data_IF_420584606973
#
_entry.id   IF_420584606973
#
_cell.length_a   1.000
_cell.length_b   1.000
_cell.length_c   1.000
_cell.angle_alpha   90.00
_cell.angle_beta   90.00
_cell.angle_gamma   90.00
#
_symmetry.space_group_name_H-M   'P 1'
#
loop_
_entity.id
_entity.type
_entity.pdbx_description
1 polymer ?
#
# COMPACT_ATOMS: atom_id res chain seq x y z
N UNK A 1 32.75 7.44 -14.89
CA UNK A 1 31.89 6.49 -15.76
C UNK A 1 31.80 5.26 -14.53
N UNK A 2 30.68 4.80 -13.98
CA UNK A 2 30.45 3.38 -13.04
C UNK A 2 31.12 2.57 -13.73
N UNK A 3 31.80 1.69 -12.36
CA UNK A 3 32.31 0.30 -12.86
C UNK A 3 31.95 -0.78 -13.69
N UNK A 4 30.56 -0.79 -13.34
CA UNK A 4 29.37 -1.72 -13.96
C UNK A 4 29.32 -1.05 -15.64
N UNK A 5 28.94 -0.39 -15.88
CA UNK A 5 28.96 0.69 -17.81
C UNK A 5 30.40 0.16 -18.29
N UNK A 6 31.27 0.32 -17.46
CA UNK A 6 32.92 0.22 -18.28
C UNK A 6 32.91 -1.14 -18.48
N UNK A 7 32.62 -1.89 -17.92
CA UNK A 7 32.67 -3.77 -18.09
C UNK A 7 31.67 -4.11 -19.77
N UNK A 8 30.90 -3.21 -19.48
CA UNK A 8 30.00 -3.38 -20.91
C UNK A 8 30.94 -2.87 -22.69
N UNK A 9 31.99 -1.80 -22.30
CA UNK A 9 32.65 -0.79 -23.13
C UNK A 9 33.57 -1.87 -23.60
N UNK A 10 34.20 -2.76 -22.41
CA UNK A 10 35.59 -3.73 -22.64
C UNK A 10 35.12 -4.91 -23.24
N UNK A 11 33.33 -5.17 -23.29
CA UNK A 11 32.87 -6.16 -24.23
C UNK A 11 32.69 -5.35 -25.18
N UNK A 12 32.49 -4.94 -25.85
CA UNK A 12 32.71 -3.70 -26.90
C UNK A 12 30.98 -3.28 -27.43
N UNK A 13 30.78 -3.47 -25.99
CA UNK A 13 29.08 -2.54 -26.39
C UNK A 13 29.32 -0.88 -26.93
N UNK A 14 28.28 -0.65 -27.19
CA UNK A 14 28.53 1.12 -27.63
C UNK A 14 27.66 2.00 -26.49
N UNK A 15 28.02 3.46 -27.01
CA UNK A 15 27.26 4.30 -26.39
C UNK A 15 25.70 4.16 -26.10
N UNK A 16 24.97 4.15 -27.25
CA UNK A 16 23.38 3.57 -27.38
C UNK A 16 23.01 2.43 -26.62
N UNK A 17 23.63 1.13 -26.92
CA UNK A 17 23.48 0.15 -25.55
C UNK A 17 23.70 0.28 -24.27
N UNK A 18 24.87 0.96 -23.83
CA UNK A 18 24.86 1.28 -22.32
C UNK A 18 23.34 2.20 -21.72
N UNK A 19 22.74 3.51 -22.80
CA UNK A 19 22.50 4.13 -22.45
C UNK A 19 20.79 3.15 -22.11
N UNK A 20 20.39 2.18 -23.31
CA UNK A 20 19.86 1.70 -23.28
C UNK A 20 19.78 0.07 -21.58
N UNK A 21 20.63 0.56 -21.42
CA UNK A 21 21.39 -1.00 -20.18
C UNK A 21 20.57 0.38 -18.60
N UNK A 22 20.58 1.01 -19.06
CA UNK A 22 19.65 1.67 -17.98
C UNK A 22 20.42 3.00 -17.50
N UNK A 23 21.77 3.07 -18.01
CA UNK A 23 22.83 4.40 -17.98
C UNK A 23 22.10 5.99 -18.11
N UNK A 24 21.92 6.42 -16.75
CA UNK A 24 21.94 8.12 -17.15
C UNK A 24 23.35 8.17 -15.93
N UNK A 25 23.89 9.77 -16.65
CA UNK A 25 24.70 10.56 -15.82
C UNK A 25 23.62 11.51 -14.81
N UNK A 26 24.25 11.35 -13.43
CA UNK A 26 23.59 12.08 -12.64
C UNK A 26 25.00 13.15 -12.28
N UNK A 27 24.12 13.87 -11.47
CA UNK A 27 25.04 15.29 -11.13
C UNK A 27 26.06 14.97 -9.67
N UNK A 28 26.81 15.14 -9.03
CA UNK A 28 27.41 14.54 -8.03
C UNK A 28 26.78 13.58 -6.97
N UNK A 29 27.10 12.74 -7.07
CA UNK A 29 26.20 12.02 -5.47
C UNK A 29 27.24 11.80 -4.76
N UNK A 30 26.54 12.83 -3.99
CA UNK A 30 26.85 13.30 -2.56
C UNK A 30 25.65 11.88 -1.18
N UNK A 31 26.39 11.08 -1.07
CA UNK A 31 25.63 10.39 0.42
C UNK A 31 25.82 11.44 1.14
N UNK A 32 24.19 11.82 1.69
CA UNK A 32 23.95 12.10 2.91
C UNK A 32 24.45 11.55 4.16
N UNK A 33 25.80 11.88 4.62
CA UNK A 33 26.51 11.47 5.55
C UNK A 33 25.74 10.58 7.17
N UNK A 34 25.20 9.54 7.13
CA UNK A 34 24.20 8.96 7.81
C UNK A 34 24.80 7.88 8.18
N UNK A 35 25.33 7.25 9.00
CA UNK A 35 25.51 5.74 9.06
C UNK A 35 23.78 4.65 9.78
N UNK A 36 23.15 5.27 9.77
CA UNK A 36 22.31 4.58 10.68
C UNK A 36 21.21 3.68 9.68
N UNK A 37 21.51 4.05 8.67
CA UNK A 37 20.37 3.94 7.34
C UNK A 37 20.61 2.09 7.25
N UNK A 38 22.17 2.18 6.75
CA UNK A 38 22.11 1.20 6.35
C UNK A 38 22.25 -0.26 7.34
N UNK A 39 21.78 0.50 8.47
CA UNK A 39 21.35 -0.70 9.65
C UNK A 39 19.91 -1.18 9.41
N UNK A 40 19.30 -0.66 8.46
CA UNK A 40 18.02 -1.19 8.64
C UNK A 40 17.97 -2.92 7.66
N UNK A 41 18.64 -2.54 6.57
CA UNK A 41 19.19 -3.94 5.78
C UNK A 41 19.88 -4.69 5.96
N UNK A 42 20.49 -4.25 7.09
CA UNK A 42 21.47 -5.17 7.82
C UNK A 42 21.23 -5.83 8.57
N UNK A 43 19.92 -5.38 9.33
CA UNK A 43 19.12 -5.95 10.70
C UNK A 43 18.47 -6.96 9.79
N UNK A 44 17.74 -6.72 8.89
CA UNK A 44 16.81 -7.62 7.51
C UNK A 44 17.34 -8.88 7.72
N UNK A 45 18.64 -8.47 6.52
CA UNK A 45 19.62 -9.69 6.58
C UNK A 45 20.15 -10.27 7.76
N UNK A 46 20.30 -9.92 8.88
CA UNK A 46 20.68 -10.75 9.10
C UNK A 46 19.89 -11.53 10.31
N UNK A 47 18.72 -10.88 10.52
CA UNK A 47 17.64 -11.73 11.18
C UNK A 47 16.95 -12.54 10.46
N UNK A 48 16.99 -12.63 9.21
CA UNK A 48 16.90 -13.32 8.12
C UNK A 48 17.42 -14.65 7.81
N UNK A 49 18.98 -14.62 8.32
CA UNK A 49 19.93 -15.42 8.17
C UNK A 49 19.71 -16.15 9.34
N UNK A 50 19.24 -15.71 10.72
CA UNK A 50 19.17 -16.11 11.88
C UNK A 50 18.04 -16.92 12.08
N UNK A 51 16.99 -16.58 11.52
CA UNK A 51 15.66 -17.13 11.41
C UNK A 51 15.48 -18.53 10.52
N UNK A 52 16.45 -18.35 9.08
CA UNK A 52 16.83 -19.45 8.30
C UNK A 52 17.93 -20.41 8.74
N UNK A 53 18.69 -20.23 9.76
CA UNK A 53 19.99 -20.66 10.55
C UNK A 53 20.74 -21.17 9.48
N UNK A 54 20.88 -20.31 8.32
CA UNK A 54 22.36 -20.41 7.35
C UNK A 54 22.71 -18.87 6.73
N UNK A 55 23.77 -18.77 6.37
CA UNK A 55 24.31 -17.40 5.54
C UNK A 55 24.74 -17.78 4.05
N UNK A 56 23.91 -19.14 3.81
CA UNK A 56 23.31 -19.05 2.29
C UNK A 56 22.31 -18.92 1.83
N UNK A 57 21.91 -17.27 1.39
CA UNK A 57 21.17 -17.23 0.98
C UNK A 57 21.13 -16.65 -0.58
N UNK A 58 19.84 -16.27 -1.25
CA UNK A 58 19.56 -15.63 -2.26
C UNK A 58 18.63 -14.16 -2.15
N UNK A 59 19.23 -13.18 -2.61
CA UNK A 59 18.50 -11.95 -2.54
C UNK A 59 18.27 -11.65 -3.90
N UNK A 60 16.59 -11.36 -4.02
CA UNK A 60 15.53 -10.73 -5.03
C UNK A 60 16.12 -9.12 -4.56
N UNK A 61 16.49 -8.32 -6.07
CA UNK A 61 15.96 -6.60 -5.75
C UNK A 61 15.21 -6.72 -6.95
N UNK A 62 14.49 -5.41 -6.84
CA UNK A 62 13.51 -5.24 -7.62
C UNK A 62 13.53 -3.65 -7.43
N UNK A 63 13.88 -2.87 -8.47
CA UNK A 63 13.75 -1.53 -8.13
C UNK A 63 12.56 -1.19 -9.10
N UNK A 64 12.06 0.05 -8.97
CA UNK A 64 11.11 0.79 -9.52
C UNK A 64 10.62 1.94 -9.02
N UNK A 65 9.46 3.22 -9.79
CA UNK A 65 8.90 4.08 -9.00
C UNK A 65 7.23 3.56 -7.98
N UNK A 66 6.86 2.69 -8.34
CA UNK A 66 6.07 1.73 -7.31
C UNK A 66 5.21 2.76 -6.68
N UNK A 67 4.48 3.33 -7.77
CA UNK A 67 3.71 4.53 -7.53
C UNK A 67 2.32 4.52 -8.55
N UNK A 68 1.53 3.89 -8.17
CA UNK A 68 1.35 3.04 -6.79
C UNK A 68 1.65 1.63 -6.93
N UNK A 69 2.46 1.00 -5.81
CA UNK A 69 2.51 -0.38 -6.08
C UNK A 69 1.49 -1.49 -5.90
N UNK A 70 1.32 -2.45 -6.74
CA UNK A 70 0.05 -3.27 -7.34
C UNK A 70 0.16 -4.81 -7.40
N UNK A 71 -0.47 -5.27 -7.68
CA UNK A 71 -0.76 -6.76 -8.04
C UNK A 71 0.44 -7.59 -8.74
N UNK A 72 0.36 -6.67 -10.31
CA UNK A 72 1.36 -6.97 -10.71
C UNK A 72 2.65 -6.68 -10.68
N UNK A 73 3.16 -5.79 -9.87
CA UNK A 73 4.88 -5.74 -8.83
C UNK A 73 5.16 -7.24 -7.77
N UNK A 74 3.92 -7.67 -7.33
CA UNK A 74 3.95 -8.72 -6.33
C UNK A 74 4.30 -10.06 -7.43
N UNK A 75 3.36 -10.52 -8.48
CA UNK A 75 3.11 -11.24 -9.06
C UNK A 75 4.77 -11.60 -9.78
N UNK A 76 5.68 -10.33 -10.39
CA UNK A 76 7.13 -10.12 -10.41
C UNK A 76 7.61 -10.91 -9.75
N UNK A 77 7.49 -10.78 -8.41
CA UNK A 77 8.49 -10.88 -7.41
C UNK A 77 8.50 -12.62 -7.16
N UNK A 78 6.80 -13.03 -6.95
CA UNK A 78 6.72 -14.28 -6.55
C UNK A 78 7.09 -15.19 -7.81
N UNK A 79 6.86 -14.94 -9.25
CA UNK A 79 7.44 -15.48 -10.59
C UNK A 79 8.75 -15.66 -10.23
N UNK A 80 9.60 -14.90 -9.68
CA UNK A 80 11.13 -15.08 -9.46
C UNK A 80 11.49 -15.67 -8.15
N UNK A 81 11.07 -15.90 -7.09
CA UNK A 81 11.09 -16.45 -6.53
C UNK A 81 10.76 -18.03 -6.41
N UNK A 82 9.12 -18.09 -7.35
CA UNK A 82 9.42 -19.60 -8.07
C UNK A 82 10.40 -20.22 -8.49
N UNK A 83 10.80 -19.29 -9.78
CA UNK A 83 12.07 -19.84 -10.60
C UNK A 83 13.42 -20.04 -9.72
N UNK A 84 13.83 -19.24 -8.82
CA UNK A 84 14.74 -19.06 -7.87
C UNK A 84 15.18 -20.56 -7.02
N UNK A 85 14.01 -20.78 -6.75
CA UNK A 85 13.42 -22.17 -5.66
C UNK A 85 14.15 -23.46 -6.89
N UNK A 86 14.01 -23.27 -7.82
CA UNK A 86 14.14 -24.06 -8.81
C UNK A 86 15.41 -24.37 -9.66
N UNK A 87 16.57 -23.87 -9.19
CA UNK A 87 17.87 -23.47 -9.10
C UNK A 87 18.48 -23.72 -8.04
N UNK A 88 18.00 -23.40 -6.54
CA UNK A 88 18.57 -23.65 -5.53
C UNK A 88 17.29 -24.07 -4.39
N UNK A 89 18.13 -24.88 -3.38
CA UNK A 89 17.01 -24.79 -2.19
C UNK A 89 17.47 -23.56 -0.96
N UNK A 90 18.61 -22.52 -1.40
CA UNK A 90 18.37 -21.48 -0.29
C UNK A 90 17.64 -20.70 -0.35
N UNK A 91 17.43 -20.40 1.54
CA UNK A 91 16.51 -19.18 1.42
C UNK A 91 16.65 -17.91 0.70
N UNK A 92 15.27 -17.78 0.15
CA UNK A 92 15.14 -16.50 -0.52
C UNK A 92 14.38 -15.10 -0.14
N UNK A 93 15.30 -13.79 0.20
CA UNK A 93 14.72 -12.87 0.72
C UNK A 93 14.39 -11.94 -0.69
N UNK A 94 13.70 -11.02 -0.73
CA UNK A 94 13.24 -10.25 -1.69
C UNK A 94 13.58 -8.53 -1.05
N UNK A 95 13.62 -7.76 -1.78
CA UNK A 95 14.04 -6.62 -1.16
C UNK A 95 13.35 -5.24 -2.60
N UNK A 96 12.28 -4.69 -2.19
CA UNK A 96 11.39 -3.36 -2.78
C UNK A 96 12.51 -2.68 -2.59
N UNK A 97 13.29 -1.99 -3.74
CA UNK A 97 13.90 -0.54 -3.77
C UNK A 97 13.44 0.46 -4.64
N UNK A 98 12.57 1.58 -3.79
CA UNK A 98 11.76 2.46 -4.24
C UNK A 98 12.68 3.78 -5.50
N UNK A 99 12.19 4.03 -6.32
CA UNK A 99 13.52 5.04 -7.03
C UNK A 99 13.24 6.58 -6.32
N UNK A 100 13.96 7.33 -6.55
CA UNK A 100 13.94 8.96 -5.60
C UNK A 100 12.69 9.37 -6.51
N UNK A 101 12.24 10.43 -6.06
CA UNK A 101 10.97 11.57 -6.52
C UNK A 101 11.44 12.05 -7.98
N UNK A 102 12.85 12.07 -8.63
CA UNK A 102 13.27 12.84 -9.57
C UNK A 102 12.55 11.94 -10.66
N UNK A 103 12.73 10.72 -10.20
CA UNK A 103 12.80 9.54 -11.45
C UNK A 103 11.44 9.54 -11.36
N UNK A 104 10.42 9.55 -10.65
CA UNK A 104 8.98 9.33 -10.13
C UNK A 104 8.00 10.57 -10.72
N UNK A 105 8.64 11.94 -10.48
CA UNK A 105 8.56 13.04 -11.56
C UNK A 105 8.06 13.07 -12.94
N UNK A 106 8.99 12.48 -13.03
CA UNK A 106 9.36 12.42 -14.82
C UNK A 106 7.74 11.40 -15.26
N UNK A 107 6.98 11.20 -14.28
CA UNK A 107 6.33 10.04 -14.75
C UNK A 107 4.78 11.04 -14.37
N UNK A 108 3.80 10.91 -15.72
CA UNK A 108 2.44 11.62 -15.85
C UNK A 108 1.68 11.22 -14.33
N UNK A 109 0.93 12.01 -13.63
CA UNK A 109 0.15 12.19 -12.49
C UNK A 109 1.21 11.81 -11.37
N UNK A 110 1.77 11.74 -10.50
CA UNK A 110 2.48 11.63 -9.42
C UNK A 110 1.59 11.79 -8.34
N UNK A 111 1.44 10.47 -7.65
CA UNK A 111 0.35 10.76 -6.36
C UNK A 111 0.49 11.01 -5.18
N UNK A 112 2.12 11.19 -5.29
CA UNK A 112 2.39 11.92 -4.13
C UNK A 112 4.15 11.61 -3.65
N UNK A 113 4.74 12.38 -2.44
CA UNK A 113 6.24 12.20 -2.29
C UNK A 113 6.92 11.55 -1.89
N UNK A 114 8.08 10.62 -1.63
CA UNK A 114 8.72 9.89 -1.45
C UNK A 114 8.26 9.19 0.03
N UNK A 115 7.80 9.57 0.62
CA UNK A 115 7.67 9.19 2.40
C UNK A 115 5.85 8.56 2.20
N UNK A 116 4.78 9.29 1.19
CA UNK A 116 3.47 9.15 0.85
C UNK A 116 3.81 7.57 0.09
N UNK A 117 4.99 7.50 -1.09
CA UNK A 117 5.26 6.36 -1.78
C UNK A 117 5.40 5.14 -0.61
N UNK A 118 6.25 5.00 -0.04
CA UNK A 118 7.13 4.33 1.23
C UNK A 118 5.71 4.13 2.18
N UNK A 119 5.02 5.03 2.47
CA UNK A 119 3.95 4.04 3.31
C UNK A 119 2.63 3.27 2.65
N UNK A 120 2.51 3.78 1.38
CA UNK A 120 1.61 3.06 0.81
C UNK A 120 1.62 1.97 0.15
N UNK A 121 3.14 1.87 -0.15
CA UNK A 121 3.91 0.55 -0.22
C UNK A 121 3.99 -0.36 1.43
N UNK A 122 3.69 0.25 2.24
CA UNK A 122 4.10 -0.56 3.72
C UNK A 122 2.63 -0.99 4.04
N UNK A 123 1.83 -0.23 3.49
CA UNK A 123 0.74 -0.92 3.40
C UNK A 123 -0.14 -1.88 2.74
N UNK A 124 0.29 -1.74 1.15
CA UNK A 124 0.10 -2.81 0.44
C UNK A 124 0.20 -4.24 1.45
N UNK A 125 1.85 -4.24 1.89
CA UNK A 125 2.35 -5.16 2.23
C UNK A 125 2.05 -5.74 3.03
N UNK A 126 1.73 -5.25 4.14
CA UNK A 126 0.43 -5.36 5.30
C UNK A 126 -0.26 -6.48 5.15
N UNK A 127 -1.54 -6.01 4.20
CA UNK A 127 -2.73 -6.08 3.42
C UNK A 127 -2.58 -7.60 2.85
N UNK A 128 -1.22 -7.64 2.39
CA UNK A 128 -1.14 -8.87 1.74
C UNK A 128 -0.07 -9.88 2.52
N UNK A 129 -0.13 -9.51 3.92
CA UNK A 129 1.03 -10.49 5.10
C UNK A 129 1.24 -11.65 4.72
N UNK A 130 0.26 -13.04 4.42
CA UNK A 130 0.49 -14.24 4.15
C UNK A 130 0.87 -14.73 3.14
N UNK A 131 1.27 -13.66 1.94
CA UNK A 131 1.99 -13.96 0.72
C UNK A 131 3.17 -12.97 0.78
N UNK A 132 3.62 -12.48 1.63
CA UNK A 132 5.02 -11.85 1.43
C UNK A 132 5.67 -11.92 2.65
N UNK A 133 5.85 -13.19 3.32
CA UNK A 133 6.90 -13.30 4.96
C UNK A 133 7.89 -12.83 4.75
N UNK A 134 9.13 -12.53 3.44
CA UNK A 134 10.19 -12.25 3.65
C UNK A 134 10.88 -10.96 2.80
N UNK A 135 9.76 -10.30 2.09
CA UNK A 135 9.93 -9.16 1.61
C UNK A 135 9.94 -7.51 2.30
N UNK A 136 12.05 -7.06 1.91
CA UNK A 136 12.00 -5.83 2.86
C UNK A 136 11.77 -4.40 1.95
N UNK A 137 10.96 -3.61 2.28
CA UNK A 137 11.21 -1.83 1.57
C UNK A 137 12.21 -1.82 1.93
N UNK A 138 13.53 -1.24 1.00
CA UNK A 138 14.26 -0.14 1.62
C UNK A 138 14.35 1.05 0.63
N UNK A 139 14.12 2.09 1.82
CA UNK A 139 14.00 3.21 0.93
C UNK A 139 15.24 3.87 0.91
N UNK A 140 16.50 3.45 0.94
CA UNK A 140 17.38 4.55 1.17
C UNK A 140 18.08 4.69 -0.14
N UNK A 141 18.17 4.48 -1.11
CA UNK A 141 18.03 4.94 -2.88
C UNK A 141 16.77 5.71 -2.73
N UNK A 142 15.50 5.97 -2.45
CA UNK A 142 14.84 6.53 -2.63
C UNK A 142 15.25 8.30 -1.41
N UNK A 143 15.46 7.67 -0.55
CA UNK A 143 15.41 9.19 0.83
C UNK A 143 17.27 9.88 1.32
N UNK A 144 17.31 8.84 0.68
CA UNK A 144 19.27 9.51 1.14
C UNK A 144 19.81 10.01 -0.09
N UNK A 145 19.56 9.37 -1.42
CA UNK A 145 20.71 10.37 -2.81
C UNK A 145 19.91 11.94 -3.02
N UNK A 146 20.33 12.98 -3.62
CA UNK A 146 19.87 14.24 -3.27
C UNK A 146 18.87 14.20 -4.89
N UNK A 147 19.41 13.05 -5.58
CA UNK A 147 19.01 12.75 -7.00
C UNK A 147 18.41 10.80 -6.95
N UNK A 148 17.76 10.72 -8.45
CA UNK A 148 17.57 9.22 -8.40
C UNK A 148 19.56 8.95 -9.11
N UNK A 149 19.26 7.19 -8.40
CA UNK A 149 20.65 6.48 -9.09
C UNK A 149 20.59 5.49 -9.64
N UNK A 150 21.54 4.89 -11.13
CA UNK A 150 21.51 3.96 -11.36
C UNK A 150 21.45 2.44 -10.59
N UNK A 151 20.47 1.90 -10.95
CA UNK A 151 20.28 0.53 -9.99
C UNK A 151 21.12 -0.36 -9.97
N UNK A 152 22.53 -0.03 -10.74
CA UNK A 152 24.01 -0.77 -10.24
C UNK A 152 24.58 -0.22 -9.09
N UNK A 153 24.49 1.18 -8.90
CA UNK A 153 24.26 1.65 -7.52
C UNK A 153 24.07 0.98 -6.61
N UNK A 154 22.91 0.72 -6.67
CA UNK A 154 21.75 -0.35 -5.84
C UNK A 154 22.22 -1.72 -5.38
N UNK A 155 22.71 -2.35 -6.38
CA UNK A 155 23.09 -3.78 -6.48
C UNK A 155 25.06 -3.82 -5.60
N UNK A 156 25.54 -2.67 -5.71
CA UNK A 156 27.06 -2.66 -5.59
C UNK A 156 26.70 -2.39 -3.76
N UNK A 157 25.91 -1.38 -3.77
CA UNK A 157 25.50 -1.59 -1.99
C UNK A 157 25.36 -2.80 -1.22
N UNK A 158 24.51 -3.42 -1.65
CA UNK A 158 23.74 -4.83 -1.50
C UNK A 158 25.11 -5.87 -1.25
N UNK A 159 25.95 -5.62 -2.06
CA UNK A 159 27.26 -6.83 -2.33
C UNK A 159 28.40 -6.01 -1.45
N UNK A 160 28.16 -4.50 -0.77
CA UNK A 160 28.92 -4.42 0.28
C UNK A 160 28.75 -4.64 1.45
N UNK A 161 27.71 -4.48 1.58
CA UNK A 161 26.45 -4.77 2.73
C UNK A 161 26.59 -6.37 3.01
N UNK A 162 26.37 -7.10 1.97
CA UNK A 162 26.68 -8.88 2.22
C UNK A 162 28.19 -9.08 2.52
N UNK A 163 28.89 -8.24 2.21
CA UNK A 163 30.81 -8.51 2.66
C UNK A 163 30.63 -8.24 3.77
N UNK A 164 30.55 -6.92 4.34
CA UNK A 164 30.64 -6.72 5.65
C UNK A 164 29.74 -7.51 7.01
N UNK A 165 28.35 -8.14 6.35
CA UNK A 165 28.04 -9.28 7.35
C UNK A 165 28.27 -10.73 6.95
N UNK A 166 29.90 -10.96 6.27
CA UNK A 166 29.87 -12.42 6.19
C UNK A 166 28.74 -13.37 5.57
N UNK A 167 27.93 -12.81 4.78
CA UNK A 167 26.56 -13.79 4.07
C UNK A 167 27.01 -13.92 2.70
N UNK A 168 27.32 -15.37 2.70
CA UNK A 168 26.95 -15.74 1.08
C UNK A 168 26.11 -15.98 0.27
N UNK A 169 25.39 -14.43 -0.38
CA UNK A 169 24.34 -14.33 -0.75
C UNK A 169 24.40 -14.40 -2.51
N UNK A 170 23.57 -14.79 -3.43
CA UNK A 170 23.18 -14.62 -4.65
C UNK A 170 22.31 -13.74 -4.71
N UNK A 171 22.83 -12.60 -5.52
CA UNK A 171 21.51 -11.37 -5.38
C UNK A 171 21.27 -11.81 -7.08
N UNK A 172 20.06 -11.73 -7.31
CA UNK A 172 19.24 -11.57 -8.62
C UNK A 172 18.26 -10.31 -8.41
N UNK A 173 18.49 -9.54 -9.56
CA UNK A 173 17.95 -8.35 -9.99
C UNK A 173 17.08 -8.36 -11.03
N UNK A 174 15.94 -8.20 -10.18
CA UNK A 174 14.66 -8.42 -11.53
C UNK A 174 13.70 -7.60 -11.99
N UNK A 175 13.55 -7.41 -13.60
CA UNK A 175 12.95 -6.25 -14.15
C UNK A 175 11.84 -7.06 -15.41
N UNK A 176 11.51 -6.04 -15.55
CA UNK A 176 10.45 -6.14 -16.78
C UNK A 176 10.90 -6.79 -18.16
N UNK A 177 10.27 -7.41 -19.14
CA UNK A 177 10.71 -6.86 -20.64
C UNK A 177 10.61 -5.78 -21.32
N UNK A 178 10.05 -5.00 -21.13
CA UNK A 178 10.01 -3.32 -21.08
C UNK A 178 11.62 -3.25 -21.14
N UNK A 179 12.05 -3.61 -20.23
CA UNK A 179 13.66 -3.03 -19.79
C UNK A 179 14.60 -4.21 -19.87
N UNK A 180 14.10 -4.97 -21.14
CA UNK A 180 15.47 -6.43 -21.28
C UNK A 180 16.84 -5.72 -21.47
N UNK A 181 17.35 -5.16 -21.65
CA UNK A 181 18.32 -4.28 -22.57
C UNK A 181 19.26 -3.97 -21.22
N UNK A 182 18.62 -4.13 -19.65
CA UNK A 182 19.76 -3.86 -18.28
C UNK A 182 20.33 -5.37 -18.45
N UNK A 183 19.74 -6.57 -18.87
CA UNK A 183 20.49 -7.79 -19.11
C UNK A 183 22.09 -7.17 -20.06
N UNK A 184 22.09 -6.67 -20.65
CA UNK A 184 23.29 -6.35 -20.67
C UNK A 184 24.05 -6.04 -19.86
N UNK A 185 24.00 -5.06 -18.76
CA UNK A 185 25.30 -4.71 -17.91
C UNK A 185 24.80 -5.60 -16.60
N UNK A 186 24.09 -6.78 -16.73
CA UNK A 186 24.16 -7.89 -15.85
C UNK A 186 24.70 -8.74 -15.72
N UNK A 187 24.63 -8.93 -17.40
CA UNK A 187 25.58 -10.17 -17.89
C UNK A 187 27.21 -9.87 -18.02
N UNK A 188 27.63 -8.91 -18.25
CA UNK A 188 28.97 -8.25 -18.52
C UNK A 188 29.04 -8.11 -17.12
N UNK A 189 28.62 -7.95 -16.04
CA UNK A 189 29.36 -8.27 -14.06
C UNK A 189 28.91 -9.56 -14.14
N UNK A 190 28.91 -10.32 -14.66
CA UNK A 190 28.14 -11.57 -13.53
C UNK A 190 26.82 -11.50 -12.76
N UNK A 191 26.27 -10.69 -12.77
CA UNK A 191 24.97 -10.99 -12.15
C UNK A 191 23.83 -11.36 -12.55
N UNK A 192 23.02 -12.02 -11.64
CA UNK A 192 22.30 -13.09 -12.37
C UNK A 192 20.79 -11.87 -12.57
N UNK A 193 20.11 -11.91 -14.16
CA UNK A 193 19.20 -11.43 -14.39
C UNK A 193 17.94 -12.29 -14.56
N UNK A 194 16.89 -11.87 -13.99
CA UNK A 194 14.84 -12.67 -13.91
C UNK A 194 14.36 -11.33 -14.81
N UNK A 195 14.02 -11.71 -15.87
CA UNK A 195 13.57 -11.07 -16.65
C UNK A 195 12.43 -11.55 -17.31
N UNK A 196 10.91 -10.75 -16.07
CA UNK A 196 9.76 -11.33 -16.06
C UNK A 196 8.79 -10.10 -17.88
N UNK A 197 8.39 -11.18 -18.65
CA UNK A 197 7.84 -11.11 -19.62
C UNK A 197 6.16 -10.45 -19.45
N UNK A 198 6.90 -9.29 -19.68
CA UNK A 198 5.11 -8.43 -19.51
C UNK A 198 4.55 -8.05 -21.01
N UNK A 199 4.20 -8.51 -21.84
CA UNK A 199 3.75 -8.76 -23.35
C UNK A 199 4.20 -10.18 -24.37
N UNK A 200 2.75 -10.60 -25.07
CA UNK A 200 3.65 -11.43 -26.38
C UNK A 200 4.82 -11.27 -26.85
N UNK A 201 4.64 -9.80 -27.02
CA UNK A 201 6.23 -9.65 -27.81
C UNK A 201 7.51 -9.44 -27.18
N UNK A 202 7.97 -10.50 -27.49
CA UNK A 202 9.22 -11.55 -27.03
C UNK A 202 10.78 -11.02 -27.50
N UNK A 203 10.46 -10.04 -28.98
CA UNK A 203 11.27 -9.44 -29.28
C UNK A 203 12.60 -8.63 -28.78
N UNK A 204 12.26 -7.88 -28.10
CA UNK A 204 13.15 -6.84 -27.85
C UNK A 204 14.49 -7.73 -26.73
N UNK A 205 13.63 -8.96 -25.99
CA UNK A 205 14.28 -10.08 -25.18
C UNK A 205 14.94 -10.71 -26.18
N UNK A 206 14.65 -11.57 -27.19
CA UNK A 206 15.02 -12.32 -28.10
C UNK A 206 16.62 -11.44 -28.62
N UNK A 207 16.43 -10.06 -28.93
CA UNK A 207 17.28 -9.81 -29.69
C UNK A 207 18.65 -9.20 -28.51
N UNK A 208 17.79 -9.05 -27.08
CA UNK A 208 19.22 -9.08 -25.91
C UNK A 208 20.24 -10.08 -25.74
N UNK A 209 19.33 -11.58 -25.79
CA UNK A 209 20.09 -12.86 -25.61
C UNK A 209 20.71 -13.09 -26.75
N UNK A 210 20.65 -12.62 -27.98
CA UNK A 210 21.38 -12.97 -29.29
C UNK A 210 22.65 -12.06 -29.40
N UNK A 211 22.20 -10.78 -28.51
CA UNK A 211 23.67 -9.75 -28.64
C UNK A 211 24.56 -10.56 -27.42
N UNK A 212 24.22 -10.91 -26.41
CA UNK A 212 24.94 -11.41 -25.40
C UNK A 212 25.89 -12.75 -25.75
N UNK A 213 25.05 -13.69 -26.40
CA UNK A 213 25.56 -14.57 -27.23
C UNK A 213 26.83 -14.37 -28.17
N UNK A 214 26.15 -13.68 -29.11
CA UNK A 214 27.32 -12.78 -29.78
C UNK A 214 28.42 -12.27 -29.58
N UNK A 215 28.03 -11.26 -28.12
CA UNK A 215 29.59 -10.77 -27.02
C UNK A 215 29.88 -11.56 -26.56
N UNK A 216 29.98 -13.10 -26.39
CA UNK A 216 30.38 -14.14 -25.41
C UNK A 216 30.37 -13.99 -23.74
N UNK A 217 28.94 -13.02 -23.60
CA UNK A 217 28.80 -12.91 -22.25
C UNK A 217 28.44 -13.83 -21.49
N UNK A 218 28.80 -14.11 -19.85
CA UNK A 218 28.05 -14.85 -19.26
C UNK A 218 26.70 -15.07 -18.97
N UNK A 219 25.68 -15.60 -19.24
CA UNK A 219 24.47 -15.16 -19.21
C UNK A 219 23.61 -16.33 -18.62
N UNK A 220 23.22 -15.26 -17.33
CA UNK A 220 21.91 -15.96 -16.62
C UNK A 220 20.61 -15.33 -16.23
N UNK A 221 20.12 -15.24 -17.65
CA UNK A 221 18.94 -14.06 -17.72
C UNK A 221 17.79 -15.38 -17.81
N UNK A 222 17.21 -15.51 -16.85
CA UNK A 222 15.60 -16.40 -16.88
C UNK A 222 14.78 -15.99 -17.79
N UNK A 223 14.21 -16.33 -18.24
CA UNK A 223 13.14 -16.67 -18.99
C UNK A 223 12.01 -16.86 -18.04
N UNK A 224 10.51 -16.45 -18.01
CA UNK A 224 9.58 -17.00 -17.10
C UNK A 224 8.65 -17.11 -18.60
N UNK A 225 8.09 -18.44 -18.90
CA UNK A 225 6.77 -18.44 -19.44
C UNK A 225 5.46 -18.58 -18.86
N UNK A 226 5.66 -17.56 -17.73
CA UNK A 226 4.18 -17.68 -16.63
C UNK A 226 3.34 -16.14 -17.74
N UNK A 227 2.59 -17.05 -17.68
CA UNK A 227 1.39 -15.94 -18.22
C UNK A 227 0.64 -15.07 -17.35
N UNK A 228 1.26 -13.72 -17.37
CA UNK A 228 1.41 -12.77 -16.34
C UNK A 228 -0.07 -12.32 -16.66
N UNK A 229 -1.20 -12.63 -15.81
CA UNK A 229 -2.48 -11.77 -15.94
C UNK A 229 -2.54 -10.54 -15.61
N UNK A 230 -1.82 -9.62 -14.98
CA UNK A 230 -1.73 -8.57 -15.19
C UNK A 230 -0.58 -7.43 -15.64
N UNK A 231 -0.06 -8.47 -16.55
CA UNK A 231 0.85 -8.03 -17.81
C UNK A 231 0.31 -6.31 -18.41
N UNK A 232 -0.77 -5.97 -18.68
CA UNK A 232 -1.46 -4.81 -18.75
C UNK A 232 -1.83 -3.53 -17.82
N UNK A 233 -1.41 -3.82 -16.33
CA UNK A 233 -1.57 -2.94 -15.29
C UNK A 233 -0.06 -2.60 -15.35
N UNK A 234 -0.07 -1.46 -15.08
CA UNK A 234 1.34 -0.24 -15.03
C UNK A 234 0.89 0.57 -14.44
N UNK A 235 1.17 1.37 -13.62
CA UNK A 235 1.47 2.93 -12.87
C UNK A 235 1.03 3.76 -13.32
N UNK A 236 1.46 3.84 -14.76
CA UNK A 236 1.01 5.06 -15.10
C UNK A 236 -1.02 5.26 -15.82
N UNK A 237 -1.09 3.74 -16.43
CA UNK A 237 -2.49 3.43 -16.54
C UNK A 237 -3.58 3.83 -15.25
N UNK A 238 -2.91 3.31 -13.75
CA UNK A 238 -3.55 3.12 -12.84
C UNK A 238 -3.48 4.89 -12.39
N UNK A 239 -2.54 5.71 -12.66
CA UNK A 239 -2.57 7.21 -12.17
C UNK A 239 -3.67 8.02 -13.33
N UNK A 240 -3.95 7.26 -13.84
CA UNK A 240 -4.46 8.14 -15.08
C UNK A 240 -6.07 7.80 -15.29
N UNK A 241 -6.75 7.27 -14.49
CA UNK A 241 -7.73 6.70 -14.17
C UNK A 241 -8.60 7.77 -13.43
N UNK A 242 -9.43 8.93 -13.02
CA UNK A 242 -10.33 10.08 -12.68
C UNK A 242 -10.06 9.41 -11.36
N UNK A 243 -9.82 10.37 -10.34
CA UNK A 243 -9.85 9.84 -8.77
C UNK A 243 -11.49 9.80 -8.81
N UNK A 244 -11.64 8.89 -7.82
CA UNK A 244 -13.32 8.94 -7.16
C UNK A 244 -13.37 9.19 -5.54
N UNK A 245 -14.14 10.25 -5.24
CA UNK A 245 -13.95 10.44 -3.88
C UNK A 245 -15.34 9.91 -3.40
N UNK A 246 -15.88 9.14 -2.96
CA UNK A 246 -17.01 8.51 -2.15
C UNK A 246 -17.34 8.88 -1.21
N UNK A 247 -18.88 9.23 -0.82
CA UNK A 247 -19.38 9.61 0.28
C UNK A 247 -20.48 8.63 0.31
N UNK A 248 -20.51 8.31 2.06
CA UNK A 248 -21.07 6.95 2.14
C UNK A 248 -22.72 8.02 3.17
N UNK A 249 -23.32 7.65 2.12
CA UNK A 249 -24.76 8.16 2.63
C UNK A 249 -25.49 6.99 3.59
N UNK A 250 -25.11 6.95 4.94
CA UNK A 250 -26.03 6.37 6.33
C UNK A 250 -26.71 7.23 6.85
N UNK A 251 -27.50 8.41 6.55
CA UNK A 251 -28.00 9.22 7.58
C UNK A 251 -29.06 8.50 8.00
N UNK A 252 -29.94 7.40 6.81
CA UNK A 252 -30.93 7.30 7.60
C UNK A 252 -30.79 6.23 9.08
N UNK A 253 -29.87 5.80 9.14
CA UNK A 253 -29.58 4.98 10.36
C UNK A 253 -28.47 5.56 11.68
N UNK A 254 -28.32 7.05 10.66
CA UNK A 254 -27.26 7.83 11.91
C UNK A 254 -28.11 8.62 12.37
N UNK A 255 -29.46 9.27 12.32
CA UNK A 255 -30.24 9.93 12.25
C UNK A 255 -31.99 9.08 12.05
N UNK A 256 -32.12 8.41 13.08
CA UNK A 256 -33.63 7.49 12.96
C UNK A 256 -34.92 8.18 12.93
N UNK A 257 -34.64 9.27 14.02
CA UNK A 257 -35.49 10.21 14.71
C UNK A 257 -36.29 11.65 13.62
N UNK A 258 -34.86 11.64 12.67
CA UNK A 258 -35.27 12.49 11.66
C UNK A 258 -36.39 12.47 10.19
N UNK A 259 -36.66 13.15 10.19
CA UNK A 259 -37.28 13.10 8.47
C UNK A 259 -36.90 12.49 7.50
N UNK A 260 -36.90 11.55 6.30
CA UNK A 260 -36.33 11.77 5.19
C UNK A 260 -36.18 12.91 4.32
N UNK A 261 -37.05 14.15 4.27
CA UNK A 261 -36.98 15.54 3.34
C UNK A 261 -35.51 16.35 4.31
N UNK A 262 -35.69 16.30 5.74
CA UNK A 262 -34.41 16.92 6.23
C UNK A 262 -33.10 16.13 6.08
N UNK A 263 -33.14 14.52 5.94
CA UNK A 263 -31.98 13.85 5.87
C UNK A 263 -31.74 13.81 4.29
N UNK A 264 -32.03 14.03 3.51
CA UNK A 264 -31.95 14.48 1.80
C UNK A 264 -31.76 15.79 2.02
N UNK A 265 -32.48 16.77 2.54
CA UNK A 265 -31.70 18.36 2.54
C UNK A 265 -30.05 18.21 3.12
N UNK A 266 -29.77 17.42 4.09
CA UNK A 266 -28.26 17.45 4.58
C UNK A 266 -27.31 16.64 3.71
N UNK A 267 -28.09 15.36 3.11
CA UNK A 267 -27.29 14.76 1.97
C UNK A 267 -26.88 15.46 0.39
N UNK A 268 -28.31 16.08 0.36
CA UNK A 268 -28.13 17.22 -1.05
C UNK A 268 -27.21 18.22 -0.69
N UNK A 269 -26.98 19.05 0.49
CA UNK A 269 -25.83 19.98 1.04
C UNK A 269 -24.35 19.25 1.15
N UNK A 270 -24.04 18.15 1.94
CA UNK A 270 -22.49 17.98 1.90
C UNK A 270 -22.70 17.55 0.74
N UNK A 271 -23.36 16.93 -0.53
CA UNK A 271 -22.69 16.24 -2.41
C UNK A 271 -22.25 17.58 -2.22
N UNK A 272 -23.17 18.64 -2.09
CA UNK A 272 -22.82 20.00 -3.35
C UNK A 272 -21.69 20.21 -2.88
N UNK A 273 -21.48 20.77 -1.09
CA UNK A 273 -20.09 21.04 -0.49
C UNK A 273 -19.05 20.85 -1.53
N UNK A 274 -18.72 18.89 -1.65
CA UNK A 274 -18.19 18.35 -1.86
C UNK A 274 -17.90 18.33 -2.92
N UNK A 275 -18.68 18.85 -4.23
CA UNK A 275 -18.93 18.87 -5.64
C UNK A 275 -17.75 19.75 -5.93
N UNK A 276 -18.33 21.82 -5.08
CA UNK A 276 -17.73 22.71 -4.82
C UNK A 276 -16.41 23.13 -4.48
N UNK A 277 -15.88 21.69 -3.73
CA UNK A 277 -14.75 21.70 -3.00
C UNK A 277 -13.61 21.20 -4.56
N UNK A 278 -14.02 20.20 -4.75
CA UNK A 278 -13.29 19.26 -6.46
C UNK A 278 -13.47 20.18 -8.03
N UNK A 279 -14.17 20.84 -7.73
CA UNK A 279 -14.81 21.41 -8.83
C UNK A 279 -13.48 22.03 -9.83
N UNK A 280 -13.36 21.68 -11.20
CA UNK A 280 -12.05 21.98 -12.07
C UNK A 280 -10.99 20.91 -11.44
N UNK A 281 -11.01 20.09 -10.67
CA UNK A 281 -9.88 18.92 -10.01
C UNK A 281 -10.21 17.46 -11.10
N UNK A 282 -9.36 16.44 -10.88
CA UNK A 282 -9.31 15.17 -11.59
C UNK A 282 -10.24 14.20 -10.71
N UNK A 283 -10.93 14.91 -9.69
CA UNK A 283 -11.56 13.93 -8.58
C UNK A 283 -13.22 13.96 -9.00
N UNK A 284 -13.78 12.68 -9.45
CA UNK A 284 -15.08 12.88 -9.70
C UNK A 284 -15.70 12.48 -8.02
N UNK A 285 -16.97 12.86 -7.40
CA UNK A 285 -17.71 12.61 -6.43
C UNK A 285 -18.56 11.59 -6.78
N UNK A 286 -18.86 10.95 -6.18
CA UNK A 286 -19.94 9.80 -5.93
C UNK A 286 -20.42 9.32 -4.72
N UNK A 287 -22.28 9.17 -4.76
CA UNK A 287 -22.68 8.77 -3.49
C UNK A 287 -23.13 7.58 -3.32
N UNK A 288 -22.99 6.94 -2.24
CA UNK A 288 -23.21 5.40 -2.00
C UNK A 288 -24.29 5.34 -0.62
N UNK A 289 -25.13 4.69 -1.12
CA UNK A 289 -26.15 4.40 -0.21
C UNK A 289 -25.80 3.36 0.77
N UNK A 290 -26.13 3.80 2.23
CA UNK A 290 -26.07 2.37 2.96
C UNK A 290 -26.90 1.19 2.78
N UNK A 291 -27.72 1.33 2.06
CA UNK A 291 -28.87 0.33 2.21
C UNK A 291 -28.16 -0.77 1.13
N UNK A 292 -27.49 -0.09 0.00
CA UNK A 292 -26.99 -0.98 -1.06
C UNK A 292 -25.65 -1.87 -0.36
N UNK A 293 -25.12 -1.72 1.06
CA UNK A 293 -23.41 -2.04 1.42
C UNK A 293 -25.08 -3.22 2.51
N UNK A 294 -25.87 -3.79 2.87
CA UNK A 294 -26.54 -4.04 3.91
C UNK A 294 -26.96 -5.54 2.87
N UNK A 295 -25.75 -6.19 2.47
CA UNK A 295 -25.93 -7.42 2.20
C UNK A 295 -25.47 -8.48 2.97
N UNK A 296 -26.34 -10.02 3.05
CA UNK A 296 -25.86 -10.83 3.71
C UNK A 296 -24.71 -11.10 3.27
N UNK A 297 -23.64 -11.65 4.05
CA UNK A 297 -22.04 -12.04 3.33
C UNK A 297 -22.43 -13.63 3.65
N UNK A 298 -22.98 -14.35 2.55
CA UNK A 298 -22.74 -15.58 2.71
C UNK A 298 -21.15 -16.38 3.29
N UNK A 299 -21.73 -17.66 4.35
CA UNK A 299 -20.16 -18.22 5.01
C UNK A 299 -21.02 -19.57 5.35
N UNK A 300 -20.29 -20.80 5.66
CA UNK A 300 -20.57 -21.40 6.38
C UNK A 300 -20.69 -21.55 7.64
N UNK A 301 -21.36 -22.83 8.70
CA UNK A 301 -21.71 -22.88 9.81
C UNK A 301 -20.65 -22.66 10.64
N UNK A 302 -19.37 -23.20 10.43
CA UNK A 302 -18.12 -22.82 11.19
C UNK A 302 -17.78 -21.40 11.54
N UNK A 303 -18.22 -20.73 10.74
CA UNK A 303 -17.62 -19.03 9.95
C UNK A 303 -18.12 -18.24 10.84
N UNK A 304 -17.98 -16.83 11.69
CA UNK A 304 -18.68 -16.22 11.87
C UNK A 304 -18.05 -15.04 11.55
N UNK A 305 -19.14 -13.75 11.38
CA UNK A 305 -18.93 -12.47 11.19
C UNK A 305 -18.34 -11.32 12.20
N UNK A 306 -17.56 -10.73 12.49
CA UNK A 306 -17.39 -9.44 13.35
C UNK A 306 -17.30 -8.43 12.35
N UNK A 307 -18.49 -7.47 12.54
CA UNK A 307 -18.22 -6.39 12.18
C UNK A 307 -17.95 -5.69 12.41
N UNK A 308 -17.17 -4.14 12.18
CA UNK A 308 -16.23 -3.54 12.65
C UNK A 308 -17.40 -1.92 12.65
N UNK A 309 -17.80 -2.19 11.65
CA UNK A 309 -19.11 -1.29 10.91
C UNK A 309 -19.85 -0.68 11.91
N UNK A 310 -20.23 0.18 11.68
CA UNK A 310 -21.47 1.11 13.00
C UNK A 310 -22.83 0.28 12.67
N UNK A 311 -23.77 -0.03 11.23
CA UNK A 311 -25.00 -0.30 11.19
C UNK A 311 -25.02 -1.31 10.30
N UNK A 312 -23.49 -2.19 10.09
CA UNK A 312 -23.93 -3.60 9.47
C UNK A 312 -23.71 -4.65 10.16
N UNK A 313 -24.67 -5.21 10.39
CA UNK A 313 -24.70 -6.59 11.18
C UNK A 313 -24.29 -7.33 11.29
N UNK A 314 -23.04 -8.08 12.14
CA UNK A 314 -22.36 -9.33 11.89
C UNK A 314 -23.09 -10.32 13.34
N UNK A 315 -22.51 -11.18 13.23
CA UNK A 315 -22.65 -12.65 14.57
C UNK A 315 -22.16 -11.88 15.88
N UNK A 316 -21.39 -10.64 15.80
CA UNK A 316 -20.87 -9.73 16.70
C UNK A 316 -20.84 -8.38 16.07
N UNK A 317 -20.93 -7.14 16.56
CA UNK A 317 -20.53 -5.76 16.26
C UNK A 317 -19.23 -5.46 17.37
N UNK A 318 -18.41 -5.39 17.30
CA UNK A 318 -17.04 -4.83 17.76
C UNK A 318 -16.95 -3.26 17.24
N UNK A 319 -17.20 -2.12 19.05
CA UNK A 319 -17.66 -1.10 18.73
C UNK A 319 -16.36 -0.33 19.56
N UNK A 320 -15.47 -0.52 17.90
CA UNK A 320 -13.99 -0.29 18.17
C UNK A 320 -14.58 1.44 17.16
N UNK A 321 -13.38 1.49 17.67
CA UNK A 321 -13.05 3.87 16.82
C UNK A 321 -11.20 3.77 17.40
N UNK A 322 -11.21 4.61 15.94
CA UNK A 322 -9.54 5.16 16.25
C UNK A 322 -10.02 6.40 17.16
N UNK A 323 -8.45 6.31 18.03
CA UNK A 323 -8.91 7.74 18.51
C UNK A 323 -7.76 8.77 18.73
N UNK A 324 -7.92 9.74 18.22
CA UNK A 324 -6.81 11.14 17.99
C UNK A 324 -6.40 12.05 18.82
N UNK A 325 -6.08 12.68 18.29
CA UNK A 325 -5.43 13.90 19.23
C UNK A 325 -5.82 15.26 18.82
N UNK A 326 -7.28 15.88 18.82
CA UNK A 326 -7.69 17.34 18.36
C UNK A 326 -6.65 18.34 18.06
N UNK A 327 -7.28 18.95 17.17
CA UNK A 327 -5.83 19.93 16.91
C UNK A 327 -4.65 19.82 16.27
N UNK A 328 -4.65 18.58 15.82
CA UNK A 328 -2.96 17.83 15.30
C UNK A 328 -2.91 17.74 13.71
N UNK A 329 -2.13 17.42 13.05
CA UNK A 329 -1.96 16.65 11.70
C UNK A 329 -2.98 15.40 11.60
N UNK A 330 -3.61 14.61 12.26
CA UNK A 330 -4.48 13.43 12.51
C UNK A 330 -4.40 12.37 11.24
N UNK A 331 -3.14 12.49 10.87
CA UNK A 331 -2.73 11.64 9.66
C UNK A 331 -2.99 10.26 10.59
N UNK A 332 -2.43 9.99 12.15
CA UNK A 332 -2.39 8.23 12.34
C UNK A 332 -2.75 8.65 13.65
N UNK A 333 -4.09 7.39 13.73
CA UNK A 333 -4.41 7.13 15.12
C UNK A 333 -3.42 7.08 15.92
N UNK A 334 -3.84 7.41 17.75
CA UNK A 334 -2.72 7.82 18.29
C UNK A 334 -3.50 6.40 19.35
N UNK A 335 -4.58 5.75 19.14
CA UNK A 335 -4.83 4.43 19.97
C UNK A 335 -6.43 3.76 19.13
N UNK A 336 -6.60 2.53 19.98
CA UNK A 336 -7.84 2.53 19.30
C UNK A 336 -8.64 2.35 21.01
N UNK A 337 -10.09 2.68 20.69
CA UNK A 337 -11.31 2.16 22.25
C UNK A 337 -11.91 1.82 21.75
N UNK A 338 -11.86 0.11 22.12
CA UNK A 338 -12.81 -0.63 22.16
C UNK A 338 -14.15 -0.22 23.26
N UNK A 339 -15.34 -0.32 23.54
CA UNK A 339 -16.53 0.28 23.98
C UNK A 339 -16.80 -1.08 24.54
N UNK A 340 -16.86 -2.28 24.15
CA UNK A 340 -17.44 -3.62 24.53
C UNK A 340 -16.01 -4.49 24.15
N UNK A 341 -15.55 -4.13 24.97
CA UNK A 341 -14.46 -5.27 24.78
C UNK A 341 -14.26 -6.84 25.22
N UNK A 342 -14.92 -5.92 27.01
CA UNK A 342 -15.28 -7.17 27.52
C UNK A 342 -16.22 -8.72 26.76
N UNK A 343 -17.26 -7.74 26.40
CA UNK A 343 -18.26 -8.68 25.90
C UNK A 343 -17.35 -9.33 24.17
N UNK A 344 -16.71 -8.55 24.04
CA UNK A 344 -16.04 -9.10 22.40
C UNK A 344 -15.19 -10.38 22.82
N UNK A 345 -14.40 -10.54 23.84
CA UNK A 345 -13.26 -11.69 24.61
C UNK A 345 -14.56 -12.62 25.08
N UNK A 346 -15.52 -12.73 25.74
CA UNK A 346 -16.81 -13.31 25.91
C UNK A 346 -17.11 -14.41 24.88
N UNK A 347 -17.67 -13.49 23.53
CA UNK A 347 -18.06 -13.83 22.49
C UNK A 347 -17.19 -14.52 21.70
N UNK A 348 -15.78 -14.12 21.41
CA UNK A 348 -14.45 -14.84 21.22
C UNK A 348 -14.21 -16.55 21.78
N UNK A 349 -14.17 -16.28 22.94
CA UNK A 349 -14.47 -17.57 24.03
C UNK A 349 -15.38 -18.31 23.50
N UNK A 350 -16.70 -17.91 23.72
CA UNK A 350 -17.79 -18.95 23.54
C UNK A 350 -17.53 -19.22 21.85
N UNK A 351 -17.64 -18.36 20.75
CA UNK A 351 -17.28 -19.10 19.44
C UNK A 351 -16.44 -19.85 19.47
N UNK A 352 -15.36 -20.13 20.21
CA UNK A 352 -14.53 -21.23 20.29
C UNK A 352 -15.08 -22.44 20.57
N UNK A 353 -15.83 -22.43 21.91
CA UNK A 353 -16.29 -23.69 22.53
C UNK A 353 -17.36 -24.17 21.45
N UNK A 354 -18.54 -23.20 21.05
CA UNK A 354 -19.56 -23.69 19.75
C UNK A 354 -18.92 -24.28 18.44
N UNK A 355 -17.33 -24.51 18.07
CA UNK A 355 -16.62 -24.77 17.22
C UNK A 355 -16.44 -23.78 15.56
N UNK A 356 -16.34 -22.49 16.21
CA UNK A 356 -16.12 -21.58 15.20
C UNK A 356 -14.55 -21.79 14.68
N UNK A 357 -13.94 -22.01 13.67
CA UNK A 357 -12.78 -22.45 13.08
C UNK A 357 -12.41 -20.55 12.61
N UNK A 358 -13.37 -20.28 12.29
CA UNK A 358 -12.60 -18.88 11.24
C UNK A 358 -13.73 -17.93 11.20
N UNK A 359 -13.09 -16.63 11.42
CA UNK A 359 -13.71 -15.33 11.29
C UNK A 359 -13.70 -14.60 9.94
N UNK A 360 -14.69 -14.05 9.21
CA UNK A 360 -14.61 -12.82 8.74
C UNK A 360 -14.78 -11.35 9.12
N UNK A 361 -14.25 -10.68 9.45
CA UNK A 361 -14.22 -9.44 9.98
C UNK A 361 -14.58 -8.53 8.60
N UNK A 362 -15.40 -7.76 9.18
CA UNK A 362 -16.12 -6.76 7.58
C UNK A 362 -15.92 -5.24 8.32
N UNK A 363 -15.42 -4.33 7.45
CA UNK A 363 -15.17 -3.10 7.66
C UNK A 363 -16.21 -2.09 6.52
N UNK A 364 -16.47 -0.77 6.50
CA UNK A 364 -16.85 -0.19 5.40
C UNK A 364 -16.06 0.16 4.50
N UNK A 365 -14.69 0.35 4.87
CA UNK A 365 -13.18 0.74 4.15
C UNK A 365 -12.54 0.11 4.41
N UNK A 366 -11.50 0.36 3.47
CA UNK A 366 -10.15 -0.44 3.46
C UNK A 366 -9.38 1.12 3.95
N UNK A 367 -8.84 0.95 4.99
CA UNK A 367 -8.14 1.62 6.20
C UNK A 367 -6.49 1.11 6.15
N UNK A 368 -5.67 1.96 6.35
CA UNK A 368 -4.24 1.70 6.51
C UNK A 368 -3.81 0.47 7.33
N UNK A 369 -4.75 -0.86 7.35
CA UNK A 369 -4.24 -2.08 7.68
C UNK A 369 -4.36 -1.88 9.91
N UNK A 370 -3.84 -0.93 10.00
CA UNK A 370 -3.94 -0.65 11.96
C UNK A 370 -4.99 -1.21 12.62
N UNK A 371 -6.43 -1.07 12.04
CA UNK A 371 -7.52 -1.42 12.50
C UNK A 371 -7.48 -2.79 12.47
N UNK A 372 -7.30 -3.04 11.47
CA UNK A 372 -7.03 -5.11 10.94
C UNK A 372 -6.27 -5.79 12.22
N UNK A 373 -4.82 -5.04 11.97
CA UNK A 373 -3.80 -5.74 12.79
C UNK A 373 -4.39 -5.59 13.82
N UNK A 374 -4.92 -4.55 15.15
CA UNK A 374 -5.09 -4.57 16.24
C UNK A 374 -6.50 -5.51 16.74
N UNK A 375 -7.51 -5.57 15.35
CA UNK A 375 -8.86 -6.70 16.05
C UNK A 375 -8.04 -8.26 15.94
N UNK A 376 -6.94 -8.37 14.90
CA UNK A 376 -6.60 -9.69 14.82
C UNK A 376 -5.86 -9.85 15.71
N UNK A 377 -5.08 -8.99 16.46
CA UNK A 377 -3.88 -9.61 17.79
C UNK A 377 -5.05 -9.33 18.81
N UNK A 378 -5.63 -8.68 19.09
CA UNK A 378 -7.69 -8.79 20.20
C UNK A 378 -7.97 -10.44 20.22
N UNK A 379 -8.14 -11.07 18.56
CA UNK A 379 -8.82 -12.41 18.70
C UNK A 379 -7.73 -13.29 18.89
N UNK A 380 -6.43 -13.07 18.65
CA UNK A 380 -5.24 -14.12 18.53
C UNK A 380 -4.86 -14.39 20.10
N UNK A 381 -4.98 -13.12 20.74
CA UNK A 381 -4.72 -13.02 22.29
C UNK A 381 -5.54 -13.86 23.61
N UNK A 382 -6.50 -14.21 22.81
CA UNK A 382 -7.77 -14.72 23.09
C UNK A 382 -7.99 -16.23 22.37
N UNK A 383 -7.06 -16.70 21.66
CA UNK A 383 -7.54 -18.23 21.05
C UNK A 383 -6.10 -18.31 20.71
N UNK A 384 -5.94 -19.88 21.39
CA UNK A 384 -5.18 -20.88 21.60
C UNK A 384 -4.30 -21.33 20.37
N UNK A 385 -4.92 -21.86 19.49
CA UNK A 385 -4.80 -21.85 17.76
C UNK A 385 -5.27 -21.33 16.75
N UNK A 386 -4.48 -20.36 16.49
CA UNK A 386 -4.73 -19.05 15.40
C UNK A 386 -5.75 -19.61 14.30
N UNK A 387 -7.42 -18.84 14.55
CA UNK A 387 -7.88 -19.74 13.78
C UNK A 387 -7.87 -18.54 12.01
N UNK A 388 -8.67 -18.53 11.32
CA UNK A 388 -8.48 -17.93 9.61
C UNK A 388 -9.17 -17.02 9.75
N UNK A 389 -8.64 -15.73 9.73
CA UNK A 389 -9.18 -14.59 9.59
C UNK A 389 -9.02 -14.05 8.12
N UNK A 390 -9.98 -13.84 7.52
CA UNK A 390 -10.69 -12.92 6.69
C UNK A 390 -10.96 -11.51 6.43
N UNK A 391 -10.48 -10.07 5.75
CA UNK A 391 -11.25 -9.24 5.90
C UNK A 391 -12.01 -8.92 4.51
N UNK A 392 -13.57 -8.17 5.07
CA UNK A 392 -13.94 -7.90 3.42
C UNK A 392 -14.30 -6.62 3.82
N UNK A 393 -14.15 -5.88 2.94
CA UNK A 393 -15.06 -4.29 2.77
C UNK A 393 -16.33 -4.38 2.43
N UNK A 394 -17.13 -3.30 2.73
CA UNK A 394 -18.16 -3.28 1.95
C UNK A 394 -18.31 -2.73 0.92
N UNK A 395 -17.64 -1.57 0.66
CA UNK A 395 -17.38 -0.84 -0.61
C UNK A 395 -16.67 -1.95 -1.51
N UNK A 396 -16.22 -2.52 -1.36
CA UNK A 396 -15.82 -3.67 -2.54
C UNK A 396 -17.03 -3.98 -3.27
N UNK A 397 -18.15 -4.06 -2.59
CA UNK A 397 -19.64 -4.70 -2.87
C UNK A 397 -20.06 -3.22 -4.62
N UNK A 398 -19.61 -2.50 -4.18
CA UNK A 398 -20.18 -0.97 -5.18
C UNK A 398 -18.77 -0.62 -6.13
N UNK A 399 -17.49 -0.90 -5.62
CA UNK A 399 -16.18 -0.44 -6.20
C UNK A 399 -15.42 -1.32 -6.55
N UNK A 400 -15.24 -1.92 -7.84
CA UNK A 400 -14.37 -2.58 -8.11
C UNK A 400 -12.76 -1.61 -8.68
N UNK A 401 -11.88 -2.21 -7.60
CA UNK A 401 -10.54 -1.24 -7.36
C UNK A 401 -9.67 -1.72 -8.34
N UNK A 402 -9.92 -2.32 -9.18
CA UNK A 402 -9.50 -2.62 -10.36
C UNK A 402 -10.24 -1.44 -11.69
N UNK A 403 -11.25 -0.87 -11.68
CA UNK A 403 -11.95 0.17 -12.42
C UNK A 403 -11.07 1.42 -12.16
N UNK A 404 -11.48 1.85 -10.12
CA UNK A 404 -12.01 3.13 -9.59
C UNK A 404 -10.62 3.14 -8.73
N UNK A 405 -9.86 4.56 -9.13
CA UNK A 405 -8.65 4.55 -8.46
C UNK A 405 -9.73 5.96 -7.23
N UNK A 406 -9.74 4.82 -6.16
CA UNK A 406 -10.38 5.62 -4.99
C UNK A 406 -9.42 6.87 -4.17
N UNK A 407 -9.97 7.96 -4.44
CA UNK A 407 -9.16 9.00 -3.87
C UNK A 407 -9.38 9.13 -2.29
N UNK A 408 -11.03 9.37 -1.84
CA UNK A 408 -11.45 8.96 -0.22
C UNK A 408 -12.40 8.53 -0.24
N UNK A 409 -12.45 8.16 1.18
CA UNK A 409 -14.55 7.58 1.60
C UNK A 409 -14.53 8.65 2.38
N UNK A 410 -15.99 8.93 3.03
CA UNK A 410 -16.32 9.46 3.59
C UNK A 410 -17.81 9.24 4.32
N UNK A 411 -17.91 9.47 5.43
CA UNK A 411 -19.43 8.98 5.77
C UNK A 411 -20.44 10.64 6.54
N UNK A 412 -21.09 10.33 5.36
CA UNK A 412 -22.05 11.67 6.09
C UNK A 412 -22.71 12.32 6.90
N UNK A 413 -22.76 11.35 8.13
CA UNK A 413 -23.08 10.98 9.74
C UNK A 413 -22.04 12.17 10.49
N UNK A 414 -20.64 11.91 9.66
CA UNK A 414 -19.55 12.48 10.35
C UNK A 414 -19.64 14.05 10.15
N UNK A 415 -20.25 14.45 9.27
CA UNK A 415 -20.55 16.41 9.38
C UNK A 415 -21.86 16.72 9.36
N UNK A 416 -22.77 15.75 10.28
CA UNK A 416 -23.97 15.96 10.87
C UNK A 416 -24.47 16.47 12.29
N UNK A 417 -24.97 17.09 13.19
CA UNK A 417 -24.82 17.44 14.34
C UNK A 417 -26.10 16.50 14.82
N UNK A 418 -25.62 15.98 15.73
CA UNK A 418 -26.67 14.63 16.62
C UNK A 418 -26.50 13.57 15.90
N UNK A 419 -25.92 13.01 14.75
CA UNK A 419 -25.44 11.68 14.38
C UNK A 419 -25.11 10.88 15.21
N UNK A 420 -25.49 9.47 15.09
CA UNK A 420 -25.42 8.32 16.30
C UNK A 420 -23.87 7.99 15.21
N UNK A 421 -22.86 7.94 16.16
CA UNK A 421 -21.54 7.68 15.64
C UNK A 421 -20.89 8.63 15.19
N UNK A 422 -21.30 9.50 14.47
CA UNK A 422 -20.98 10.45 13.82
C UNK A 422 -19.35 11.42 14.18
N UNK A 423 -18.44 12.22 13.44
CA UNK A 423 -17.11 12.29 13.92
C UNK A 423 -16.30 11.83 14.67
N UNK A 424 -15.09 12.48 14.42
CA UNK A 424 -13.44 11.80 14.64
C UNK A 424 -13.94 11.50 16.35
N UNK A 425 -13.40 10.54 16.95
CA UNK A 425 -13.05 9.71 18.20
C UNK A 425 -12.06 10.50 18.28
N UNK A 426 -12.08 11.80 19.80
CA UNK A 426 -10.47 12.24 20.44
C UNK A 426 -10.57 12.08 21.56
N UNK A 427 -9.48 11.67 21.75
CA UNK A 427 -9.15 12.13 23.60
C UNK A 427 -8.46 13.53 23.66
N UNK A 428 -9.69 13.76 24.84
CA UNK A 428 -9.31 15.23 25.69
C UNK A 428 -8.88 14.60 27.21
N UNK A 429 -7.96 15.23 27.48
CA UNK A 429 -7.39 14.55 28.84
C UNK A 429 -7.73 13.14 29.05
N UNK A 430 -8.34 13.10 29.98
CA UNK A 430 -8.84 11.35 30.27
C UNK A 430 -10.58 11.01 29.74
N UNK A 431 -10.62 12.11 29.34
CA UNK A 431 -12.17 11.46 28.28
C UNK A 431 -11.87 11.23 26.90
N UNK A 432 -13.16 10.02 26.23
CA UNK A 432 -13.30 10.65 24.64
C UNK A 432 -14.31 11.23 24.25
N UNK A 433 -14.22 11.78 23.29
CA UNK A 433 -15.37 12.70 22.83
C UNK A 433 -15.03 12.84 21.29
N UNK A 434 -16.31 13.22 20.72
CA UNK A 434 -15.95 12.85 18.82
C UNK A 434 -16.14 14.56 18.87
N UNK A 435 -15.67 14.74 17.93
CA UNK A 435 -16.03 16.09 17.41
C UNK A 435 -16.27 15.81 15.82
N UNK A 436 -16.95 16.27 15.12
CA UNK A 436 -17.16 16.90 13.77
C UNK A 436 -16.45 16.93 13.03
N UNK A 437 -16.57 16.62 11.63
CA UNK A 437 -15.74 17.29 11.05
C UNK A 437 -15.86 18.65 10.56
N UNK A 438 -15.42 19.10 11.41
CA UNK A 438 -15.01 20.76 11.25
C UNK A 438 -13.65 20.88 11.67
N UNK A 439 -13.27 21.88 11.30
CA UNK A 439 -11.79 22.49 11.28
C UNK A 439 -11.96 23.50 12.92
N UNK A 440 -11.05 23.84 13.60
CA UNK A 440 -9.91 23.27 13.89
C UNK A 440 -9.71 21.21 14.50
N UNK A 441 -10.75 21.39 15.03
CA UNK A 441 -10.52 20.01 16.09
C UNK A 441 -10.39 19.10 15.01
N UNK A 442 -10.82 19.01 13.84
CA UNK A 442 -10.43 17.94 12.95
C UNK A 442 -9.85 18.63 11.48
N UNK A 443 -8.80 17.56 11.45
CA UNK A 443 -8.29 18.42 9.99
C UNK A 443 -8.38 17.48 9.20
N UNK A 444 -9.16 18.69 8.42
CA UNK A 444 -10.19 17.92 7.40
C UNK A 444 -9.57 17.80 5.90
N UNK A 445 -8.10 18.04 6.00
CA UNK A 445 -6.86 17.74 4.93
C UNK A 445 -6.61 16.55 5.20
N UNK A 446 -6.24 16.09 6.16
CA UNK A 446 -6.03 14.49 6.15
C UNK A 446 -7.23 13.61 6.35
N UNK A 447 -8.58 14.14 7.22
CA UNK A 447 -9.58 13.06 7.16
C UNK A 447 -10.38 13.17 6.78
N UNK A 448 -10.73 14.21 5.62
CA UNK A 448 -12.09 14.26 4.31
C UNK A 448 -11.01 14.42 3.29
N UNK A 449 -9.69 15.18 3.31
CA UNK A 449 -8.34 15.18 1.79
C UNK A 449 -8.85 16.38 1.51
N UNK A 450 -9.83 17.54 1.92
CA UNK A 450 -10.45 18.90 2.01
C UNK A 450 -9.00 19.80 1.23
N UNK A 451 -8.38 20.69 0.28
CA UNK A 451 -7.74 21.22 0.31
C UNK A 451 -7.70 22.59 0.60
N UNK A 452 -6.89 22.89 1.84
CA UNK A 452 -6.36 23.85 2.50
C UNK A 452 -7.30 25.08 2.27
N UNK A 453 -7.22 25.52 0.87
CA UNK A 453 -7.99 26.65 0.98
C UNK A 453 -9.13 26.45 0.21
N UNK A 454 -9.82 25.50 0.44
CA UNK A 454 -11.28 25.35 0.29
C UNK A 454 -11.90 24.71 1.92
N UNK A 455 -10.97 24.76 2.85
CA UNK A 455 -11.88 24.10 4.17
C UNK A 455 -12.41 25.24 4.84
N UNK A 456 -12.12 26.46 4.67
CA UNK A 456 -13.18 27.57 5.19
C UNK A 456 -14.38 27.30 4.10
N UNK A 457 -14.31 27.85 3.26
CA UNK A 457 -15.52 27.84 2.33
C UNK A 457 -16.63 26.39 3.18
N UNK A 458 -16.29 25.43 2.99
CA UNK A 458 -16.85 23.74 3.38
C UNK A 458 -17.06 23.85 4.48
N UNK A 459 -16.43 24.42 5.55
CA UNK A 459 -17.13 24.52 6.80
C UNK A 459 -18.09 25.54 7.46
N UNK A 460 -18.21 26.71 6.49
CA UNK A 460 -19.72 27.66 6.46
C UNK A 460 -20.61 27.14 6.11
N UNK A 461 -20.25 26.10 4.79
CA UNK A 461 -21.11 25.57 4.44
C UNK A 461 -22.42 24.36 5.11
N UNK A 462 -21.00 23.47 5.63
CA UNK A 462 -21.53 22.23 7.03
C UNK A 462 -22.29 23.01 8.39
N UNK A 463 -21.76 24.52 8.92
CA UNK A 463 -21.85 24.97 10.02
C UNK A 463 -23.58 25.87 9.66
N UNK A 464 -23.75 26.24 8.28
CA UNK A 464 -25.41 26.63 8.04
C UNK A 464 -26.50 25.57 7.70
N UNK A 465 -25.36 24.57 7.16
CA UNK A 465 -26.00 23.07 6.88
C UNK A 465 -26.93 22.49 8.80
N UNK A 466 -25.46 22.98 9.57
CA UNK A 466 -26.55 22.57 11.30
C UNK A 466 -26.69 23.49 12.00
N UNK A 467 -27.87 24.63 11.38
CA UNK A 467 -28.21 26.06 12.19
C UNK A 467 -27.22 26.59 12.93
N UNK A 468 -26.07 26.33 12.82
CA UNK A 468 -25.37 26.86 13.72
C UNK A 468 -24.20 26.58 15.12
N UNK A 469 -25.29 25.01 15.14
CA UNK A 469 -25.23 24.27 16.23
C UNK A 469 -23.67 23.31 15.81
N UNK A 470 -22.30 23.43 17.11
CA UNK A 470 -21.07 22.84 16.41
C UNK A 470 -20.58 21.79 17.49
N UNK A 471 -21.47 21.59 18.41
CA UNK A 471 -21.25 20.64 19.40
C UNK A 471 -22.83 19.93 20.27
N UNK A 472 -22.32 18.28 20.71
CA UNK A 472 -22.82 17.84 21.55
C UNK A 472 -21.99 17.31 22.42
#
# INVERSE_FOLDING_TARGET
MHLFYSNMYKKGFSKSDIRLAGYFQHPEVTQLTDSSFNQTVENYISDFCFRTCTKEINIVVFTGCFNPLHNGHTYTLEAARKHIKTLNNNPIMCILSPAHDEYSSSKINNTGDIHSRIVQMKDFMNDNHHSYVNVVIDSFAATKYSTDVNFTYIIERYEEILKQLSVNAKIFFVYGSDNAEFGYVLATNNINGICIKRTDDDSRMCNVIATLKSKKCNYKLIHNEFDNPHSTLNSTSIRSRKKTYFIRNDLKYALPNVDEETRNNYADTITNAFNQVFEGSDVSIKVIDIDSQMVNIERSSNVAIISLDKFYRGDFNLNISRVFTPNTFQDTADSFYVANEKDFVSYITQAKKDGIESFIIVDDDKSTGRTSAYVKHLIESNYTKLPSIQFKYLIEIHVDYNEYSIYDIVDMRDFVCGSLYGGLLCRVASKYRRFMYYSPEVNLATRAKIPSNKIKAFVEAMVKMNNGKIYE
#
